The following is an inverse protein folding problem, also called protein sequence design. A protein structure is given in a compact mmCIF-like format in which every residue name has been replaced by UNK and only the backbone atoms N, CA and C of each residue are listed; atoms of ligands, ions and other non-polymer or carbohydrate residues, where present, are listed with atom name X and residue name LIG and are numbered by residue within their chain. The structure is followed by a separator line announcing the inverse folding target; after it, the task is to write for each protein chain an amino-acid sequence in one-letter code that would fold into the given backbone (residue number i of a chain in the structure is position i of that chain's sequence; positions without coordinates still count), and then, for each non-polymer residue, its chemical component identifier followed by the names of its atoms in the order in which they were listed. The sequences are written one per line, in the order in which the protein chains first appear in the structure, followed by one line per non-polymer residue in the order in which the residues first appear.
data_IF_364575429621
#
_entry.id   IF_364575429621
#
_cell.length_a   1.000
_cell.length_b   1.000
_cell.length_c   1.000
_cell.angle_alpha   90.00
_cell.angle_beta   90.00
_cell.angle_gamma   90.00
#
_symmetry.space_group_name_H-M   'P 1'
#
loop_
_entity.id
_entity.type
_entity.pdbx_description
1 polymer ?
#
# COMPACT_ATOMS: atom_id res chain seq x y z
N UNK A 1 14.83 10.94 15.51
CA UNK A 1 13.48 11.62 15.43
C UNK A 1 12.52 10.38 14.84
N UNK A 2 13.56 9.02 14.62
CA UNK A 2 13.01 8.23 13.39
C UNK A 2 11.98 7.11 13.92
N UNK A 3 12.11 6.77 15.43
CA UNK A 3 11.13 5.41 15.99
C UNK A 3 10.04 6.01 15.82
N UNK A 4 9.49 7.14 16.16
CA UNK A 4 8.07 7.81 15.89
C UNK A 4 7.49 7.59 14.41
N UNK A 5 8.65 7.95 13.44
CA UNK A 5 7.52 7.70 12.23
C UNK A 5 7.74 6.00 11.78
N UNK A 6 8.74 4.91 12.27
CA UNK A 6 8.37 3.62 12.02
C UNK A 6 7.21 3.05 12.44
N UNK A 7 7.44 3.56 14.39
CA UNK A 7 6.21 3.18 14.75
C UNK A 7 4.26 3.96 14.11
N UNK A 8 4.78 4.83 13.58
CA UNK A 8 3.44 5.26 12.79
C UNK A 8 3.14 4.57 11.61
N UNK A 9 4.34 4.35 10.45
CA UNK A 9 4.06 3.61 9.72
C UNK A 9 3.92 2.11 9.98
N UNK A 10 4.29 1.33 11.19
CA UNK A 10 3.99 0.38 11.30
C UNK A 10 2.25 0.12 12.01
N UNK A 11 2.07 1.14 12.54
CA UNK A 11 0.08 1.12 12.85
C UNK A 11 -0.20 1.41 11.92
N UNK A 12 0.02 2.28 10.39
CA UNK A 12 -0.77 2.30 9.59
C UNK A 12 -0.65 1.05 8.72
N UNK A 13 0.40 0.90 8.57
CA UNK A 13 1.04 -0.52 7.66
C UNK A 13 -0.21 -2.01 8.10
N UNK A 14 0.13 -2.03 9.18
CA UNK A 14 -0.30 -3.41 9.95
C UNK A 14 -1.63 -3.70 9.88
N UNK A 15 -2.37 -2.79 10.09
CA UNK A 15 -3.55 -3.24 9.77
C UNK A 15 -4.60 -2.86 8.38
N UNK A 16 -3.50 -1.92 7.58
CA UNK A 16 -4.61 -2.04 6.26
C UNK A 16 -3.55 -3.10 5.40
N UNK A 17 -2.57 -4.14 5.81
CA UNK A 17 -1.93 -5.43 5.55
C UNK A 17 -3.26 -6.24 5.83
N UNK A 18 -3.50 -6.34 6.76
CA UNK A 18 -4.46 -7.21 7.94
C UNK A 18 -5.66 -7.11 6.95
N UNK A 19 -6.74 -5.73 6.80
CA UNK A 19 -7.22 -5.93 6.40
C UNK A 19 -7.87 -6.37 4.68
N UNK A 20 -6.11 -5.79 3.91
CA UNK A 20 -6.41 -6.28 2.87
C UNK A 20 -6.50 -7.82 2.09
N UNK A 21 -5.59 -8.54 3.16
CA UNK A 21 -5.33 -10.25 2.86
C UNK A 21 -6.59 -10.61 3.35
N UNK A 22 -7.73 -10.12 4.74
CA UNK A 22 -8.70 -10.58 4.97
C UNK A 22 -10.26 -10.41 3.91
N UNK A 23 -9.65 -9.28 3.51
CA UNK A 23 -11.08 -9.33 1.98
C UNK A 23 -10.59 -9.62 0.92
N UNK A 24 -9.47 -9.97 0.85
CA UNK A 24 -9.03 -10.94 -0.46
C UNK A 24 -9.24 -12.45 0.21
N UNK A 25 -9.14 -13.10 0.73
CA UNK A 25 -9.66 -14.18 1.26
C UNK A 25 -11.39 -14.18 1.47
N UNK A 26 -11.73 -13.61 1.78
CA UNK A 26 -13.28 -13.55 1.38
C UNK A 26 -13.89 -13.42 0.15
N UNK A 27 -12.92 -13.32 -0.24
CA UNK A 27 -13.38 -13.47 -2.18
C UNK A 27 -13.67 -11.96 -2.14
N UNK A 28 -13.89 -11.24 -1.48
CA UNK A 28 -14.77 -10.05 -1.91
C UNK A 28 -13.75 -8.95 -3.15
N UNK A 29 -12.83 -9.38 -3.21
CA UNK A 29 -11.92 -7.78 -3.64
C UNK A 29 -10.63 -8.99 -3.72
N UNK A 30 -10.25 -8.34 -5.16
CA UNK A 30 -8.67 -9.30 -5.97
C UNK A 30 -7.87 -8.43 -5.17
N UNK A 31 -6.89 -9.02 -4.84
CA UNK A 31 -5.33 -8.41 -4.21
C UNK A 31 -4.73 -7.31 -5.15
N UNK A 32 -4.91 -7.70 -6.23
CA UNK A 32 -4.43 -6.61 -7.57
C UNK A 32 -5.04 -5.42 -7.22
N UNK A 33 -6.44 -5.19 -6.95
CA UNK A 33 -6.82 -3.87 -7.73
C UNK A 33 -6.85 -3.38 -5.81
N UNK A 34 -6.65 -3.99 -5.01
CA UNK A 34 -6.31 -3.62 -3.59
C UNK A 34 -4.95 -3.02 -3.25
N UNK A 35 -4.29 -3.71 -4.08
CA UNK A 35 -2.65 -3.18 -4.41
C UNK A 35 -2.61 -1.38 -4.69
N UNK A 36 -3.33 -1.61 -5.97
CA UNK A 36 -3.32 -0.26 -7.35
C UNK A 36 -4.14 1.10 -5.83
N UNK A 37 -5.28 0.69 -5.30
CA UNK A 37 -5.99 1.47 -4.48
C UNK A 37 -5.05 2.14 -3.14
N UNK A 38 -4.24 1.38 -2.95
CA UNK A 38 -3.36 1.42 -1.83
C UNK A 38 -2.14 2.44 -1.71
N UNK A 39 -1.56 1.88 -3.33
CA UNK A 39 -0.44 2.57 -4.02
C UNK A 39 -1.02 4.21 -4.11
N UNK A 40 -2.72 4.27 -4.78
CA UNK A 40 -2.77 5.75 -5.11
C UNK A 40 -3.12 6.36 -4.10
N UNK A 41 -3.62 5.43 -3.30
CA UNK A 41 -4.00 5.81 -1.27
C UNK A 41 -2.34 6.62 -0.62
N UNK A 42 -1.50 6.07 -0.93
CA UNK A 42 0.21 6.20 -0.69
C UNK A 42 0.40 7.64 -1.71
N UNK A 43 -0.02 8.06 -2.73
CA UNK A 43 0.19 9.14 -2.62
C UNK A 43 -0.09 10.61 -2.53
N UNK A 44 -1.53 10.51 -2.24
CA UNK A 44 -2.69 11.11 -1.84
C UNK A 44 -2.37 11.59 -0.48
N UNK A 45 -1.76 10.62 0.37
CA UNK A 45 -1.11 10.27 1.65
C UNK A 45 0.14 11.12 2.17
N UNK A 46 1.06 10.83 0.96
CA UNK A 46 1.89 11.53 0.57
C UNK A 46 2.09 13.45 0.73
N UNK A 47 1.02 13.20 0.24
CA UNK A 47 0.62 14.96 -0.27
C UNK A 47 0.01 15.11 1.20
N UNK A 48 -1.28 14.88 1.75
CA UNK A 48 -2.14 15.09 2.80
C UNK A 48 -0.77 15.15 3.92
N UNK A 49 -0.26 13.89 3.74
CA UNK A 49 1.02 14.48 5.35
C UNK A 49 1.76 15.69 5.33
N UNK A 50 2.30 15.92 4.30
CA UNK A 50 3.17 16.81 3.67
C UNK A 50 2.14 18.58 4.31
N UNK A 51 0.95 18.93 4.29
CA UNK A 51 0.01 19.87 4.59
C UNK A 51 -0.19 19.85 6.32
N UNK A 52 0.17 18.99 6.64
CA UNK A 52 0.25 18.51 8.65
C UNK A 52 1.38 18.59 8.95
N UNK A 53 2.74 18.01 8.43
CA UNK A 53 4.00 17.87 9.19
C UNK A 53 4.49 19.29 9.05
N UNK A 54 4.29 19.86 7.84
CA UNK A 54 4.99 21.15 6.96
C UNK A 54 5.22 21.96 8.45
N UNK A 55 3.81 22.04 9.25
CA UNK A 55 3.29 23.17 9.77
C UNK A 55 3.81 22.94 10.97
N UNK A 56 3.92 21.66 11.34
CA UNK A 56 4.49 21.32 13.20
C UNK A 56 6.29 21.29 12.64
N UNK A 57 6.89 21.57 11.91
CA UNK A 57 7.87 21.47 11.98
C UNK A 57 9.02 23.03 11.78
N UNK A 58 9.80 23.21 13.16
CA UNK A 58 10.40 24.24 12.54
C UNK A 58 11.72 23.61 11.18
N UNK A 59 11.91 24.45 10.63
CA UNK A 59 12.68 24.44 9.02
C UNK A 59 11.77 23.09 8.35
N UNK A 60 10.97 23.55 7.47
CA UNK A 60 9.49 22.67 6.95
C UNK A 60 10.06 21.97 5.89
N UNK A 61 11.46 21.96 5.71
CA UNK A 61 11.89 20.63 4.93
C UNK A 61 12.21 19.49 5.86
N UNK A 62 12.17 19.33 6.72
CA UNK A 62 12.28 18.08 7.64
C UNK A 62 11.09 17.47 7.47
N UNK A 63 10.03 18.23 7.63
CA UNK A 63 8.51 17.42 7.81
C UNK A 63 7.86 17.25 6.10
N UNK A 64 8.70 17.87 5.21
CA UNK A 64 8.42 17.74 3.39
C UNK A 64 9.12 16.29 3.48
N UNK A 65 9.91 16.02 3.95
CA UNK A 65 10.89 15.00 3.26
C UNK A 65 10.06 13.65 4.68
N UNK A 66 10.00 14.18 5.61
CA UNK A 66 9.80 12.92 5.85
C UNK A 66 7.69 12.41 5.53
N UNK A 67 7.11 13.55 5.08
CA UNK A 67 5.83 12.95 4.12
C UNK A 67 5.98 12.33 2.95
N UNK A 68 6.85 12.95 2.04
CA UNK A 68 7.02 12.23 0.71
C UNK A 68 7.17 10.52 1.38
N UNK A 69 8.37 10.38 2.20
CA UNK A 69 9.12 9.08 2.60
C UNK A 69 7.60 8.35 3.04
N UNK A 70 6.56 8.27 3.76
CA UNK A 70 5.69 7.82 4.51
C UNK A 70 4.86 7.71 3.10
N UNK A 71 4.69 8.61 2.49
CA UNK A 71 3.84 8.10 0.92
C UNK A 71 4.31 7.05 0.24
N UNK A 72 5.50 7.18 0.08
CA UNK A 72 6.65 6.65 -0.68
C UNK A 72 6.45 5.40 -0.30
N UNK A 73 6.67 4.79 1.11
CA UNK A 73 6.63 3.75 1.85
C UNK A 73 5.39 2.91 1.27
N UNK A 74 4.01 3.53 1.70
CA UNK A 74 2.78 3.04 1.39
C UNK A 74 2.60 2.64 -0.03
N UNK A 75 3.36 3.33 -0.98
CA UNK A 75 2.97 3.77 -2.22
C UNK A 75 3.54 1.82 -2.91
N UNK A 76 5.18 1.97 -2.69
CA UNK A 76 5.85 0.61 -2.28
C UNK A 76 4.87 -0.74 -2.00
N UNK A 77 4.34 -0.57 -0.83
CA UNK A 77 3.49 -1.60 -0.47
C UNK A 77 2.45 -1.79 -0.98
N UNK A 78 1.84 -0.81 -1.79
CA UNK A 78 0.65 -1.41 -3.23
C UNK A 78 1.05 -2.22 -3.96
N UNK A 79 2.24 -1.16 -4.40
CA UNK A 79 3.02 -1.90 -5.98
C UNK A 79 3.48 -3.63 -5.29
N UNK A 80 3.63 -3.91 -4.22
CA UNK A 80 4.04 -5.41 -3.82
C UNK A 80 2.97 -6.12 -3.89
N UNK A 81 1.45 -5.46 -3.07
CA UNK A 81 0.24 -6.10 -3.45
C UNK A 81 -0.46 -6.32 -4.73
N UNK A 82 0.08 -5.61 -5.55
CA UNK A 82 -0.59 -5.64 -6.75
C UNK A 82 0.44 -6.72 -8.01
N UNK A 83 1.35 -6.77 -8.07
CA UNK A 83 2.11 -7.77 -8.23
C UNK A 83 2.10 -8.99 -7.79
N UNK A 84 1.87 -9.32 -6.67
CA UNK A 84 1.49 -10.89 -5.97
C UNK A 84 0.01 -11.21 -6.48
N UNK A 85 -0.94 -9.78 -6.79
CA UNK A 85 -2.45 -10.06 -6.56
C UNK A 85 -2.31 -10.61 -8.26
N UNK A 86 -1.64 -9.77 -9.12
CA UNK A 86 -1.23 -10.23 -10.73
C UNK A 86 -0.49 -11.40 -11.17
N UNK A 87 0.46 -11.56 -10.09
CA UNK A 87 0.81 -13.06 -10.38
C UNK A 87 -0.49 -14.69 -9.83
N UNK A 88 -1.24 -14.01 -8.51
CA UNK A 88 -1.77 -14.79 -8.64
C UNK A 88 -3.20 -14.73 -9.56
N UNK A 89 -3.37 -14.05 -10.08
CA UNK A 89 -4.63 -14.21 -11.45
C UNK A 89 -4.41 -14.36 -12.27
N UNK A 90 -2.98 -14.17 -13.01
CA UNK A 90 -2.58 -15.07 -14.03
C UNK A 90 -2.52 -16.64 -13.96
N UNK A 91 -1.46 -17.11 -12.97
CA UNK A 91 -1.82 -18.57 -12.27
C UNK A 91 -2.84 -18.92 -12.45
N UNK A 92 -4.00 -18.56 -11.77
CA UNK A 92 -5.27 -19.25 -11.74
C UNK A 92 -5.93 -18.74 -13.40
N UNK A 93 -5.58 -17.68 -14.03
CA UNK A 93 -6.13 -18.22 -15.56
C UNK A 93 -5.50 -19.16 -16.20
N UNK A 94 -4.16 -19.45 -16.33
CA UNK A 94 -3.69 -20.38 -17.33
C UNK A 94 -4.01 -21.78 -16.48
N UNK A 95 -4.20 -21.95 -15.20
CA UNK A 95 -4.78 -23.30 -14.77
C UNK A 95 -6.40 -23.83 -15.19
N UNK A 96 -7.30 -22.48 -15.28
CA UNK A 96 -8.41 -22.74 -15.68
C UNK A 96 -8.27 -23.39 -17.14
N UNK A 97 -7.51 -22.27 -17.97
CA UNK A 97 -7.22 -22.67 -19.50
C UNK A 97 -6.72 -23.88 -19.71
N UNK A 98 -5.93 -24.64 -18.92
CA UNK A 98 -5.47 -26.05 -18.96
C UNK A 98 -6.64 -26.83 -18.58
N UNK A 99 -7.82 -26.89 -17.55
CA UNK A 99 -8.57 -27.65 -17.41
C UNK A 99 -9.84 -27.89 -18.01
N UNK A 100 -9.65 -27.15 -19.12
CA UNK A 100 -10.89 -26.48 -20.26
C UNK A 100 -10.61 -27.12 -21.34
N UNK A 101 -9.10 -27.67 -21.24
CA UNK A 101 -8.72 -28.26 -22.97
C UNK A 101 -8.39 -30.21 -22.43
N UNK A 102 -8.55 -30.72 -21.31
CA UNK A 102 -8.49 -31.91 -20.90
C UNK A 102 -10.11 -32.03 -20.51
#
# INVERSE_FOLDING_TARGET
MDVLMYLFLAALLIPVNLFIIKSHRSGKFPLWASGVLLAVFGIGLGYAARFILVDIGATGQGGAIMAVFIGLVVMANGTIHFVIGLVLAIVKLVANKRRARA
#
